data_IF_455100719923
#
_entry.id   IF_455100719923
#
_cell.length_a   1.000
_cell.length_b   1.000
_cell.length_c   1.000
_cell.angle_alpha   90.00
_cell.angle_beta   90.00
_cell.angle_gamma   90.00
#
_symmetry.space_group_name_H-M   'P 1'
#
loop_
_entity.id
_entity.type
_entity.pdbx_description
1 polymer ?
#
# COMPACT_ATOMS: atom_id res chain seq x y z
N UNK A 1 20.57 16.76 -10.38
CA UNK A 1 19.33 16.36 -11.18
C UNK A 1 18.15 15.74 -10.05
N UNK A 2 16.78 16.05 -9.79
CA UNK A 2 15.99 15.93 -8.90
C UNK A 2 15.67 14.38 -9.12
N UNK A 3 15.21 13.56 -8.37
CA UNK A 3 15.42 12.32 -8.69
C UNK A 3 13.85 12.14 -8.95
N UNK A 4 13.41 11.62 -10.51
CA UNK A 4 11.74 11.79 -10.90
C UNK A 4 10.93 10.69 -9.82
N UNK A 5 10.32 11.27 -8.93
CA UNK A 5 9.74 10.29 -7.82
C UNK A 5 8.62 9.82 -8.88
N UNK A 6 8.46 7.84 -8.80
CA UNK A 6 7.38 7.66 -9.59
C UNK A 6 6.14 7.97 -9.14
N UNK A 7 5.42 8.06 -10.19
CA UNK A 7 4.02 8.39 -10.31
C UNK A 7 3.16 7.60 -8.92
N UNK A 8 2.49 8.00 -8.12
CA UNK A 8 1.40 6.94 -7.17
C UNK A 8 0.47 6.45 -7.74
N UNK A 9 -0.25 5.40 -7.64
CA UNK A 9 -1.66 4.87 -8.38
C UNK A 9 -2.55 6.00 -8.01
N UNK A 10 -3.03 6.18 -9.12
CA UNK A 10 -4.63 7.38 -9.05
C UNK A 10 -5.36 6.62 -7.60
N UNK A 11 -6.06 7.71 -6.94
CA UNK A 11 -7.49 7.09 -5.95
C UNK A 11 -8.38 7.80 -6.38
N UNK A 12 -9.97 7.03 -6.57
CA UNK A 12 -11.03 7.51 -7.00
C UNK A 12 -11.65 8.78 -5.88
N UNK A 13 -12.62 9.50 -6.35
CA UNK A 13 -12.81 10.88 -5.28
C UNK A 13 -13.23 10.08 -3.54
N UNK A 14 -13.81 8.89 -3.80
CA UNK A 14 -14.34 8.59 -2.55
C UNK A 14 -12.87 7.62 -1.76
N UNK A 15 -12.37 7.40 -2.28
CA UNK A 15 -10.51 6.90 -1.33
C UNK A 15 -9.64 7.49 -1.02
N UNK A 16 -9.82 8.94 -1.51
CA UNK A 16 -8.66 9.74 -1.55
C UNK A 16 -9.64 10.81 0.24
N UNK A 17 -10.65 10.62 0.07
CA UNK A 17 -11.22 11.22 1.21
C UNK A 17 -11.02 10.40 2.33
N UNK A 18 -11.02 9.13 2.52
CA UNK A 18 -11.00 8.13 3.11
C UNK A 18 -9.25 8.09 3.70
N UNK A 19 -8.28 8.17 2.31
CA UNK A 19 -6.95 8.22 2.90
C UNK A 19 -6.27 9.25 3.68
N UNK A 20 -6.58 10.68 2.81
CA UNK A 20 -6.20 11.56 3.73
C UNK A 20 -7.22 12.44 4.62
N UNK A 21 -7.29 11.64 6.07
CA UNK A 21 -8.37 12.45 6.80
C UNK A 21 -7.79 11.46 7.76
N UNK A 22 -7.26 12.31 8.87
CA UNK A 22 -6.72 11.50 10.16
C UNK A 22 -7.42 10.63 10.46
N UNK A 23 -7.37 9.10 11.02
CA UNK A 23 -7.50 8.40 11.67
C UNK A 23 -8.54 8.65 12.95
N UNK A 24 -8.28 9.72 13.48
CA UNK A 24 -8.83 10.13 14.54
C UNK A 24 -10.47 10.90 14.50
N UNK A 25 -10.65 11.46 13.00
CA UNK A 25 -11.86 11.92 12.69
C UNK A 25 -12.96 11.33 12.72
N UNK A 26 -14.09 11.96 12.74
CA UNK A 26 -15.42 10.72 12.88
C UNK A 26 -15.61 10.29 11.51
N UNK A 27 -15.79 8.41 11.95
CA UNK A 27 -15.32 7.77 10.91
C UNK A 27 -16.46 7.89 9.46
N UNK A 28 -15.72 8.89 8.47
CA UNK A 28 -16.20 8.73 7.14
C UNK A 28 -16.45 7.03 6.27
N UNK A 29 -17.26 7.42 5.60
CA UNK A 29 -17.08 6.12 4.97
C UNK A 29 -17.43 4.70 5.80
N UNK A 30 -17.28 4.47 6.85
CA UNK A 30 -18.55 3.24 7.34
C UNK A 30 -19.08 2.91 6.55
N UNK A 31 -20.16 2.77 6.20
CA UNK A 31 -20.83 2.24 5.13
C UNK A 31 -20.53 2.13 3.69
N UNK A 32 -19.55 2.48 3.12
CA UNK A 32 -18.95 2.48 2.02
C UNK A 32 -18.68 0.61 1.58
N UNK A 33 -19.19 0.14 0.58
CA UNK A 33 -19.67 -1.30 0.66
C UNK A 33 -18.13 -1.68 0.27
N UNK A 34 -16.94 -1.04 -0.40
CA UNK A 34 -15.64 -0.96 -1.19
C UNK A 34 -14.89 -0.86 0.05
N UNK A 35 -14.92 0.36 0.26
CA UNK A 35 -13.56 1.27 1.02
C UNK A 35 -13.70 0.66 2.75
N UNK A 36 -15.06 0.68 3.38
CA UNK A 36 -15.38 0.96 4.74
C UNK A 36 -14.72 1.90 5.16
N UNK A 37 -14.03 2.24 6.59
CA UNK A 37 -13.80 2.92 7.02
C UNK A 37 -12.08 3.10 6.83
N UNK A 38 -11.12 4.55 6.99
CA UNK A 38 -9.76 4.27 7.06
C UNK A 38 -9.20 3.50 7.70
N UNK A 39 -9.50 2.52 8.88
CA UNK A 39 -8.80 1.28 9.72
C UNK A 39 -9.21 0.06 8.93
N UNK A 40 -10.33 0.04 7.58
CA UNK A 40 -10.04 -1.42 7.54
C UNK A 40 -9.42 -1.14 5.90
N UNK A 41 -9.18 0.00 5.53
CA UNK A 41 -8.14 0.24 4.36
C UNK A 41 -6.75 0.26 5.25
N UNK A 42 -6.55 0.82 6.45
CA UNK A 42 -5.13 0.65 6.88
C UNK A 42 -4.63 -1.10 7.42
N UNK A 43 -5.87 -2.33 7.69
CA UNK A 43 -5.46 -3.27 8.17
C UNK A 43 -5.64 -4.08 6.52
N UNK A 44 -5.83 -3.44 5.81
CA UNK A 44 -5.56 -4.14 3.80
C UNK A 44 -4.42 -3.88 3.57
N UNK A 45 -3.97 -2.46 3.71
CA UNK A 45 -2.91 -1.91 3.10
C UNK A 45 -1.95 -2.05 3.96
N UNK A 46 -1.48 -2.76 5.62
CA UNK A 46 -0.65 -3.46 6.09
C UNK A 46 -0.42 -4.78 5.75
N UNK A 47 -1.11 -5.59 5.24
CA UNK A 47 -0.84 -6.82 4.81
C UNK A 47 -0.16 -6.60 3.47
N UNK A 48 -1.18 -6.36 2.66
CA UNK A 48 -0.52 -5.81 0.92
C UNK A 48 0.59 -5.27 0.78
N UNK A 49 1.31 -4.19 1.70
CA UNK A 49 2.25 -3.79 1.86
C UNK A 49 3.34 -4.66 2.46
N UNK A 50 3.42 -5.15 3.26
CA UNK A 50 4.57 -6.38 3.65
C UNK A 50 4.63 -7.22 2.72
N UNK A 51 3.76 -7.97 2.25
CA UNK A 51 3.62 -8.64 1.22
C UNK A 51 4.33 -7.99 -0.29
N UNK A 52 3.92 -6.97 -0.56
CA UNK A 52 4.32 -6.39 -1.81
C UNK A 52 6.33 -5.87 -1.72
N UNK A 53 6.62 -5.06 -0.56
CA UNK A 53 7.84 -4.98 0.12
C UNK A 53 8.54 -6.28 -0.03
N UNK A 54 8.00 -7.03 1.11
CA UNK A 54 8.92 -8.44 1.02
C UNK A 54 9.37 -9.36 -0.34
N UNK A 55 8.31 -8.93 -1.14
CA UNK A 55 8.16 -9.52 -3.20
C UNK A 55 9.14 -9.03 -3.49
N UNK A 56 9.53 -7.52 -3.55
CA UNK A 56 10.45 -6.55 -4.23
C UNK A 56 11.95 -6.75 -3.30
N UNK A 57 11.79 -7.16 -2.36
CA UNK A 57 13.27 -7.20 -1.60
C UNK A 57 13.79 -8.81 -2.39
N UNK A 58 13.16 -9.61 -2.06
CA UNK A 58 13.13 -11.24 -2.71
C UNK A 58 13.50 -11.03 -4.38
N UNK A 59 12.87 -9.97 -5.01
CA UNK A 59 13.16 -10.10 -6.48
C UNK A 59 14.72 -9.36 -6.83
N UNK A 60 15.31 -8.56 -5.48
CA UNK A 60 16.30 -8.19 -5.73
C UNK A 60 17.45 -9.20 -5.48
N UNK A 61 18.36 -9.12 -6.28
CA UNK A 61 19.36 -10.47 -6.80
C UNK A 61 19.98 -11.04 -5.29
N UNK A 62 19.78 -10.73 -4.46
CA UNK A 62 20.40 -11.34 -2.77
C UNK A 62 19.81 -12.27 -2.28
N UNK A 63 21.04 -13.01 -2.64
CA UNK A 63 20.55 -14.65 -2.05
C UNK A 63 20.73 -14.34 -0.09
N UNK A 64 19.27 -14.31 0.21
CA UNK A 64 18.63 -14.64 1.75
C UNK A 64 18.91 -15.90 2.02
N UNK A 65 20.05 -15.74 3.00
CA UNK A 65 21.06 -16.54 3.72
C UNK A 65 19.51 -17.76 4.87
N UNK A 66 18.14 -17.42 5.44
CA UNK A 66 17.94 -17.84 6.24
C UNK A 66 16.07 -16.30 6.20
N UNK A 67 15.05 -17.78 6.81
CA UNK A 67 14.11 -16.42 6.88
C UNK A 67 13.92 -15.53 7.91
N UNK A 68 14.89 -15.64 9.23
CA UNK A 68 15.02 -14.74 10.29
C UNK A 68 16.05 -13.41 9.73
N UNK A 69 16.97 -13.67 8.73
CA UNK A 69 17.96 -12.60 7.82
C UNK A 69 16.81 -11.98 7.41
N UNK A 70 15.81 -12.47 6.53
CA UNK A 70 14.90 -11.29 5.72
C UNK A 70 13.97 -10.97 6.65
N UNK A 71 13.24 -11.47 7.76
CA UNK A 71 12.57 -10.93 8.18
C UNK A 71 13.08 -9.20 9.11
N UNK A 72 14.47 -9.79 9.41
CA UNK A 72 14.86 -9.13 10.24
C UNK A 72 14.78 -7.69 9.49
N UNK A 73 15.50 -7.71 8.39
CA UNK A 73 16.12 -6.65 7.12
C UNK A 73 14.85 -5.97 6.82
N UNK A 74 13.10 -6.61 7.14
CA UNK A 74 12.04 -6.25 6.23
C UNK A 74 11.34 -4.91 7.60
N UNK A 75 11.79 -5.34 8.65
CA UNK A 75 11.50 -5.21 9.81
C UNK A 75 12.36 -3.96 10.32
N UNK A 76 13.86 -4.15 10.07
CA UNK A 76 14.47 -2.80 9.83
C UNK A 76 14.12 -1.33 9.17
N UNK A 77 14.22 -2.08 7.29
CA UNK A 77 14.47 -1.24 6.21
C UNK A 77 12.74 -0.53 6.02
N UNK A 78 11.65 -1.03 6.46
CA UNK A 78 10.16 -0.77 5.95
C UNK A 78 9.94 0.59 6.29
N UNK A 79 10.04 1.29 7.71
CA UNK A 79 9.77 2.35 8.36
C UNK A 79 10.76 3.49 7.28
N UNK A 80 12.26 3.12 7.06
CA UNK A 80 12.57 4.01 6.27
C UNK A 80 12.05 4.23 4.54
N UNK A 81 11.79 3.09 3.92
CA UNK A 81 11.07 2.81 2.85
C UNK A 81 9.86 3.98 2.88
N UNK A 82 8.76 3.39 3.88
CA UNK A 82 7.73 4.37 4.24
C UNK A 82 8.03 5.73 4.12
N UNK A 83 8.93 5.90 4.84
CA UNK A 83 9.30 7.50 5.90
C UNK A 83 9.33 8.30 4.27
N UNK A 84 10.52 7.64 3.48
CA UNK A 84 10.94 8.15 2.48
C UNK A 84 10.11 8.47 1.11
N UNK A 85 8.72 7.59 1.07
CA UNK A 85 7.98 8.19 0.11
C UNK A 85 6.58 8.92 0.64
N UNK A 86 5.96 8.88 1.86
CA UNK A 86 5.18 9.74 2.54
C UNK A 86 5.63 11.06 2.28
N UNK A 87 7.44 11.05 2.53
CA UNK A 87 7.91 12.75 2.04
C UNK A 87 8.22 12.96 0.56
N UNK A 88 8.34 11.95 -0.08
CA UNK A 88 8.44 12.68 -1.78
C UNK A 88 7.18 13.00 -2.11
N UNK A 89 6.20 11.93 -1.71
CA UNK A 89 4.69 12.56 -2.69
C UNK A 89 3.92 13.61 -1.44
N UNK A 90 4.66 14.49 -0.80
CA UNK A 90 3.92 15.10 -0.34
C UNK A 90 2.91 14.93 0.37
N UNK A 91 2.63 13.67 1.22
CA UNK A 91 1.15 13.52 1.73
C UNK A 91 0.70 14.03 2.63
N UNK A 92 1.60 14.24 4.09
CA UNK A 92 1.52 14.99 4.98
C UNK A 92 0.95 16.37 4.90
N UNK A 93 0.99 16.95 4.01
CA UNK A 93 0.34 18.13 3.76
C UNK A 93 -0.97 18.00 2.81
N UNK A 94 -1.23 16.58 2.27
CA UNK A 94 -2.81 16.48 1.95
C UNK A 94 -3.79 16.00 2.81
N UNK A 95 -3.06 15.67 4.37
CA UNK A 95 -3.70 15.15 5.66
C UNK A 95 -5.02 16.17 5.93
N UNK A 96 -6.25 15.93 6.31
CA UNK A 96 -7.37 17.02 6.56
C UNK A 96 -7.58 16.00 8.57
N UNK A 97 -8.54 17.03 8.53
CA UNK A 97 -8.43 17.10 10.18
C UNK A 97 -7.48 16.39 11.24
N UNK A 98 -5.99 16.79 10.77
CA UNK A 98 -5.38 16.29 12.27
C UNK A 98 -5.05 17.37 12.92
N UNK A 99 -5.05 16.74 14.45
CA UNK A 99 -5.29 17.01 15.82
C UNK A 99 -4.09 17.59 15.97
N UNK A 100 -4.16 19.03 17.15
CA UNK A 100 -2.91 19.63 16.94
C UNK A 100 -2.37 19.73 17.61
N UNK A 101 -2.02 18.34 18.28
CA UNK A 101 -1.22 17.65 19.37
C UNK A 101 -0.58 16.64 18.14
N UNK A 102 -1.10 16.31 17.06
CA UNK A 102 -0.25 14.96 16.28
C UNK A 102 1.09 15.63 15.30
N UNK A 103 1.57 14.97 15.34
CA UNK A 103 3.11 14.98 14.61
C UNK A 103 2.78 14.00 13.66
N UNK A 104 2.64 14.49 12.84
CA UNK A 104 2.75 13.03 11.06
C UNK A 104 3.84 13.33 10.70
N UNK A 105 5.12 13.41 11.44
CA UNK A 105 6.69 12.74 11.32
C UNK A 105 6.87 11.86 11.79
N UNK A 106 5.80 11.43 13.03
CA UNK A 106 6.33 10.50 13.72
C UNK A 106 6.47 9.34 13.27
N UNK A 107 6.76 8.00 13.26
CA UNK A 107 7.26 6.99 12.07
C UNK A 107 5.46 6.03 12.28
N UNK A 108 4.93 5.99 13.67
CA UNK A 108 3.57 5.47 13.49
C UNK A 108 2.44 6.08 12.53
N UNK A 109 2.56 7.30 12.40
CA UNK A 109 1.72 8.17 11.82
C UNK A 109 1.83 8.27 10.52
N UNK A 110 3.44 8.13 9.83
CA UNK A 110 4.05 8.06 8.46
C UNK A 110 3.94 6.70 8.04
N UNK A 111 3.58 5.67 9.04
CA UNK A 111 3.12 4.21 8.91
C UNK A 111 1.53 4.32 8.57
N UNK A 112 0.80 5.17 9.27
CA UNK A 112 -0.77 4.65 9.08
C UNK A 112 -1.20 5.13 7.83
N UNK A 113 -0.75 6.64 7.27
CA UNK A 113 -0.91 7.13 5.67
C UNK A 113 -0.60 6.03 4.72
N UNK A 114 0.75 5.65 4.76
CA UNK A 114 0.82 4.97 3.89
C UNK A 114 0.37 3.51 3.45
N UNK A 115 0.06 2.85 5.03
CA UNK A 115 -0.80 1.96 5.01
C UNK A 115 -2.15 2.00 4.42
N UNK A 116 -2.69 2.73 5.10
CA UNK A 116 -4.47 3.49 4.14
C UNK A 116 -4.44 3.63 2.81
N UNK A 117 -3.20 4.28 1.87
CA UNK A 117 -3.28 4.56 1.12
C UNK A 117 -3.38 2.91 0.09
N UNK A 118 -1.87 2.16 0.59
CA UNK A 118 -2.05 1.12 -0.30
C UNK A 118 -2.96 0.00 0.03
N UNK A 119 -3.86 0.33 1.07
CA UNK A 119 -5.35 -0.41 1.19
C UNK A 119 -5.86 0.24 0.31
N UNK A 120 -6.10 1.52 0.06
CA UNK A 120 -6.98 1.95 -0.97
C UNK A 120 -6.96 1.58 -1.91
N UNK A 121 -5.65 1.69 -2.44
CA UNK A 121 -5.11 0.69 -4.16
C UNK A 121 -5.50 -0.37 -4.21
N UNK A 122 -5.46 -1.08 -3.17
CA UNK A 122 -5.53 -2.26 -3.23
C UNK A 122 -7.11 -2.83 -3.15
N UNK A 123 -8.39 -1.83 -2.22
CA UNK A 123 -9.07 -2.26 -2.86
C UNK A 123 -10.47 -1.69 -4.11
N UNK A 124 -9.80 -0.62 -5.02
CA UNK A 124 -9.42 -0.58 -5.97
C UNK A 124 -9.39 -1.09 -7.14
N UNK A 125 -8.08 -2.26 -6.65
CA UNK A 125 -8.34 -3.52 -8.16
C UNK A 125 -9.78 -4.16 -8.08
N UNK A 126 -10.08 -4.50 -9.15
CA UNK A 126 -10.91 -5.27 -9.76
C UNK A 126 -10.37 -6.79 -9.14
N UNK A 127 -11.49 -7.07 -8.18
CA UNK A 127 -10.94 -8.53 -7.56
C UNK A 127 -11.39 -9.35 -9.06
N UNK A 128 -10.76 -10.07 -8.78
CA UNK A 128 -10.81 -11.21 -9.97
C UNK A 128 -11.95 -12.35 -9.01
N UNK A 129 -13.17 -12.09 -9.62
CA UNK A 129 -14.35 -13.42 -9.35
C UNK A 129 -13.29 -13.89 -8.84
N UNK A 130 -14.17 -14.89 -6.97
CA UNK A 130 -13.21 -15.72 -6.68
C UNK A 130 -13.55 -17.13 -7.51
N UNK A 131 -12.72 -18.08 -8.12
CA UNK A 131 -13.28 -19.00 -8.66
C UNK A 131 -13.21 -20.94 -8.15
N UNK A 132 -13.24 -20.24 -6.70
CA UNK A 132 -13.92 -21.15 -5.52
C UNK A 132 -15.23 -21.35 -5.93
N UNK A 133 -16.15 -20.62 -6.75
CA UNK A 133 -17.38 -21.01 -7.12
C UNK A 133 -17.20 -21.56 -8.35
N UNK A 134 -16.25 -22.00 -9.35
CA UNK A 134 -15.95 -22.46 -10.31
C UNK A 134 -15.23 -23.54 -10.88
N UNK A 135 -14.20 -23.96 -9.92
CA UNK A 135 -13.62 -25.55 -9.63
C UNK A 135 -15.22 -26.88 -9.92
N UNK A 136 -15.92 -26.44 -10.59
CA UNK A 136 -17.13 -27.94 -11.41
C UNK A 136 -16.87 -27.14 -12.73
N UNK A 137 -15.64 -26.81 -13.25
CA UNK A 137 -16.08 -26.92 -14.99
C UNK A 137 -14.82 -26.31 -15.51
N UNK A 138 -13.75 -27.21 -15.74
CA UNK A 138 -12.22 -27.05 -16.65
C UNK A 138 -11.59 -25.77 -16.69
N UNK A 139 -10.28 -26.42 -16.41
CA UNK A 139 -8.75 -25.26 -16.70
C UNK A 139 -8.95 -25.82 -17.95
N UNK A 140 -7.61 -25.04 -19.05
CA UNK A 140 -6.67 -24.64 -18.46
C UNK A 140 -6.65 -22.93 -19.12
N UNK A 141 -5.46 -22.23 -18.79
CA UNK A 141 -4.89 -21.58 -19.35
C UNK A 141 -4.09 -20.32 -18.26
N UNK A 142 -3.09 -20.58 -18.06
CA UNK A 142 -2.16 -19.59 -17.40
C UNK A 142 -1.23 -18.84 -18.03
N UNK A 143 -1.58 -17.50 -17.75
CA UNK A 143 -1.40 -16.33 -18.14
C UNK A 143 -1.82 -15.15 -17.09
N UNK A 144 0.01 -15.09 -16.22
CA UNK A 144 -0.45 -13.91 -15.01
C UNK A 144 -0.85 -12.71 -15.71
N UNK A 145 -1.44 -11.50 -15.39
CA UNK A 145 -2.02 -10.78 -15.78
C UNK A 145 -1.12 -10.34 -16.34
N UNK A 146 -0.77 -9.11 -17.18
CA UNK A 146 0.59 -8.15 -17.24
C UNK A 146 -0.17 -7.10 -16.44
N UNK A 147 0.90 -6.47 -15.69
CA UNK A 147 0.63 -5.46 -14.46
C UNK A 147 0.11 -4.43 -15.19
N UNK A 148 -1.09 -4.12 -14.59
CA UNK A 148 -1.88 -2.77 -14.77
C UNK A 148 -1.00 -1.62 -14.07
N UNK A 149 -0.60 -0.62 -13.92
CA UNK A 149 0.26 0.84 -13.14
C UNK A 149 -0.29 0.81 -11.36
N UNK A 150 -1.58 0.35 -11.52
CA UNK A 150 -2.43 0.55 -10.55
C UNK A 150 -2.23 -1.00 -9.70
N UNK A 151 -1.45 -2.23 -9.89
CA UNK A 151 -0.98 -3.00 -8.85
C UNK A 151 -0.20 -2.51 -7.77
N UNK A 152 -0.41 -2.91 -6.88
CA UNK A 152 0.59 -2.87 -5.23
C UNK A 152 1.41 -3.32 -5.36
N UNK A 153 2.09 -4.63 -5.89
CA UNK A 153 2.89 -5.05 -6.32
C UNK A 153 4.15 -4.80 -7.31
N UNK A 154 3.37 -4.33 -8.53
CA UNK A 154 4.17 -3.60 -9.42
C UNK A 154 4.43 -2.10 -9.43
N UNK A 155 3.64 -1.51 -8.47
CA UNK A 155 4.41 -0.29 -7.73
C UNK A 155 5.09 -0.04 -6.67
N UNK A 156 4.57 -0.79 -5.44
CA UNK A 156 6.13 -0.83 -4.74
C UNK A 156 6.89 -1.63 -5.07
N UNK A 157 7.30 -2.48 -6.59
CA UNK A 157 8.62 -3.19 -6.95
C UNK A 157 9.15 -1.85 -7.54
N UNK A 158 8.56 -0.55 -8.35
CA UNK A 158 8.81 0.53 -8.60
C UNK A 158 9.47 1.58 -7.61
N UNK A 159 8.76 1.29 -6.46
CA UNK A 159 9.41 2.32 -5.23
C UNK A 159 10.93 1.72 -4.78
N UNK A 160 11.30 0.60 -5.07
CA UNK A 160 12.07 -0.27 -4.19
C UNK A 160 12.89 0.02 -4.87
N UNK A 161 13.05 -0.04 -6.70
CA UNK A 161 13.94 0.27 -7.62
C UNK A 161 14.43 1.73 -7.83
N UNK A 162 13.30 2.44 -7.32
CA UNK A 162 14.10 4.20 -7.10
C UNK A 162 15.41 4.57 -6.60
N UNK A 163 16.47 5.55 -7.25
CA UNK A 163 16.92 5.82 -6.59
C UNK A 163 17.04 7.16 -5.49
#
# INVERSE_FOLDING_TARGET
MAAQVPPAPALSPEAFLLVFVHHTAPPAGASDPMFGDCERLRVLGRSMLRAAYAAAILNQTHTWSSHSVLQRHLDETLPGFVARWVTAYDWRRKMRAVPLHVNLHDPEETMRIFETYVGAVAAQQPRIPNTAGRMASSAPESRLPRGDDSDVFAWIQTLVDAP
#
